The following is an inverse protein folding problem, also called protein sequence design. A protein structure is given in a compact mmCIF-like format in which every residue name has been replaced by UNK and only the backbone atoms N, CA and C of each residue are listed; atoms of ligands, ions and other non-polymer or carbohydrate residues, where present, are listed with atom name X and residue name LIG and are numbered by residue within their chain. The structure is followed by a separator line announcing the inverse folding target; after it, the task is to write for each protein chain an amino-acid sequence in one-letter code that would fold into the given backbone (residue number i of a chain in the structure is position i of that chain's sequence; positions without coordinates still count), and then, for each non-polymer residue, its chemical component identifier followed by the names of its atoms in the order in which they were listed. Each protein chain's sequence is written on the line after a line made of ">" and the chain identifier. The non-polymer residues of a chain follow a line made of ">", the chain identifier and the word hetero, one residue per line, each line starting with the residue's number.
data_IF_421675218292
#
_entry.id   IF_421675218292
#
_cell.length_a   1.000
_cell.length_b   1.000
_cell.length_c   1.000
_cell.angle_alpha   90.00
_cell.angle_beta   90.00
_cell.angle_gamma   90.00
#
_symmetry.space_group_name_H-M   'P 1'
#
loop_
_entity.id
_entity.type
_entity.pdbx_description
1 polymer ?
#
# COMPACT_ATOMS: atom_id res chain seq x y z
N UNK A 1 -4.29 16.19 -15.31
CA UNK A 1 -2.96 16.66 -15.16
C UNK A 1 -1.39 15.28 -15.27
N UNK A 2 -1.07 15.04 -15.95
CA UNK A 2 0.16 14.31 -15.73
C UNK A 2 1.59 15.46 -15.42
N UNK A 3 2.37 14.62 -14.14
CA UNK A 3 3.30 15.61 -13.78
C UNK A 3 4.42 14.37 -14.02
N UNK A 4 5.58 14.71 -14.33
CA UNK A 4 7.31 14.10 -14.22
C UNK A 4 7.91 14.02 -13.30
N UNK A 5 8.34 12.60 -12.57
CA UNK A 5 9.15 13.45 -11.54
C UNK A 5 10.41 12.25 -12.20
N UNK A 6 11.40 12.82 -11.74
CA UNK A 6 12.74 12.02 -11.88
C UNK A 6 13.54 12.11 -10.78
N UNK A 7 13.80 10.47 -10.28
CA UNK A 7 14.17 10.48 -9.05
C UNK A 7 15.68 9.43 -9.15
N UNK A 8 16.76 10.03 -8.56
CA UNK A 8 17.73 8.96 -8.75
C UNK A 8 17.72 8.18 -7.62
N UNK A 9 18.64 6.67 -8.33
CA UNK A 9 17.88 5.18 -7.93
C UNK A 9 19.47 4.34 -7.78
N UNK A 10 19.87 3.91 -6.59
CA UNK A 10 21.25 3.03 -7.15
C UNK A 10 21.56 2.26 -8.11
N UNK A 11 22.87 2.45 -8.65
CA UNK A 11 23.16 1.94 -10.12
C UNK A 11 22.41 0.45 -9.67
N UNK A 12 21.96 -0.10 -11.01
CA UNK A 12 21.14 -1.36 -11.74
C UNK A 12 19.67 -1.43 -10.76
N UNK A 13 19.15 -0.54 -10.14
CA UNK A 13 17.74 -0.70 -9.69
C UNK A 13 16.92 -0.64 -10.95
N UNK A 14 17.22 0.20 -11.95
CA UNK A 14 16.13 0.23 -12.94
C UNK A 14 16.36 -0.87 -13.74
N UNK A 15 17.16 -1.45 -14.14
CA UNK A 15 17.23 -3.12 -14.84
C UNK A 15 16.44 -4.03 -13.71
N UNK A 16 16.85 -3.98 -12.54
CA UNK A 16 15.69 -4.60 -11.87
C UNK A 16 14.19 -4.63 -11.71
N UNK A 17 13.73 -3.25 -11.73
CA UNK A 17 12.58 -3.01 -11.94
C UNK A 17 11.87 -3.34 -12.97
N UNK A 18 12.83 -2.72 -14.41
CA UNK A 18 12.23 -3.31 -15.49
C UNK A 18 12.10 -4.41 -16.01
N UNK A 19 12.89 -5.40 -15.02
CA UNK A 19 12.62 -7.23 -15.09
C UNK A 19 11.27 -7.84 -14.22
N UNK A 20 11.41 -7.10 -13.18
CA UNK A 20 9.47 -6.88 -12.67
C UNK A 20 8.35 -6.34 -13.60
N UNK A 21 8.52 -5.37 -14.02
CA UNK A 21 7.79 -4.80 -14.89
C UNK A 21 7.45 -5.79 -15.75
N UNK A 22 8.43 -6.35 -16.70
CA UNK A 22 8.01 -7.37 -17.68
C UNK A 22 7.48 -8.76 -17.41
N UNK A 23 8.16 -9.21 -15.76
CA UNK A 23 7.34 -10.33 -15.67
C UNK A 23 5.58 -9.88 -15.24
N UNK A 24 5.66 -8.80 -15.12
CA UNK A 24 4.07 -8.40 -14.39
C UNK A 24 3.27 -7.65 -16.02
N UNK A 25 3.76 -8.12 -17.08
CA UNK A 25 3.54 -7.06 -18.47
C UNK A 25 3.52 -5.87 -18.51
N UNK A 26 3.76 -5.33 -17.30
CA UNK A 26 3.58 -4.12 -17.58
C UNK A 26 4.97 -2.91 -17.98
N UNK A 27 4.80 -1.95 -18.04
CA UNK A 27 5.89 -0.64 -18.63
C UNK A 27 6.44 -0.13 -17.08
N UNK A 28 7.32 0.27 -17.55
CA UNK A 28 8.47 0.35 -15.77
C UNK A 28 7.63 1.65 -15.41
N UNK A 29 6.97 2.37 -16.48
CA UNK A 29 6.07 3.93 -15.39
C UNK A 29 4.75 3.22 -14.77
N UNK A 30 4.60 1.97 -14.99
CA UNK A 30 3.11 1.27 -15.01
C UNK A 30 3.20 1.10 -13.83
N UNK A 31 4.43 -0.02 -13.79
CA UNK A 31 5.14 -0.81 -12.16
C UNK A 31 5.68 0.18 -10.99
N UNK A 32 6.23 1.07 -11.67
CA UNK A 32 6.57 2.09 -10.80
C UNK A 32 5.24 3.22 -9.93
N UNK A 33 4.29 3.20 -10.95
CA UNK A 33 3.53 3.60 -10.50
C UNK A 33 2.23 3.23 -9.35
N UNK A 34 1.89 1.73 -9.82
CA UNK A 34 1.39 1.24 -9.24
C UNK A 34 2.12 1.13 -7.86
N UNK A 35 3.49 0.42 -7.41
CA UNK A 35 4.41 0.68 -6.69
C UNK A 35 4.26 1.49 -5.44
N UNK A 36 3.94 2.69 -6.10
CA UNK A 36 3.86 4.05 -5.23
C UNK A 36 2.43 4.12 -4.69
N UNK A 37 1.43 3.75 -5.47
CA UNK A 37 0.26 3.65 -4.71
C UNK A 37 -0.05 2.37 -3.67
N UNK A 38 0.48 1.24 -3.72
CA UNK A 38 0.36 0.17 -3.06
C UNK A 38 1.26 0.67 -1.73
N UNK A 39 2.61 1.69 -1.53
CA UNK A 39 3.04 2.35 -0.89
C UNK A 39 1.89 3.38 -0.12
N UNK A 40 1.18 3.87 -0.58
CA UNK A 40 0.41 4.94 -0.15
C UNK A 40 -0.91 4.13 0.29
N UNK A 41 -1.46 2.98 -0.04
CA UNK A 41 -2.57 2.27 0.82
C UNK A 41 -2.06 1.82 1.89
N UNK A 42 -0.60 1.30 2.01
CA UNK A 42 -0.09 0.79 3.11
C UNK A 42 -0.20 2.02 4.16
N UNK A 43 0.49 2.95 3.75
CA UNK A 43 0.27 3.89 5.16
C UNK A 43 -0.97 4.77 5.56
N UNK A 44 -1.60 4.33 4.36
CA UNK A 44 -2.99 4.71 4.51
C UNK A 44 -3.70 3.88 5.74
N UNK A 45 -3.69 2.77 5.59
CA UNK A 45 -3.86 1.47 6.31
C UNK A 45 -3.05 1.84 7.62
N UNK A 46 -2.10 1.90 7.95
CA UNK A 46 -1.56 1.95 9.13
C UNK A 46 -1.84 3.06 10.07
N UNK A 47 -2.07 4.54 9.67
CA UNK A 47 -2.48 5.39 10.27
C UNK A 47 -3.92 5.42 10.58
N UNK A 48 -4.71 4.54 9.39
CA UNK A 48 -6.81 4.36 10.27
C UNK A 48 -6.68 3.60 11.31
N UNK A 49 -5.22 2.43 10.85
CA UNK A 49 -5.25 1.20 12.26
C UNK A 49 -4.40 2.07 13.52
N UNK A 50 -4.18 3.06 13.67
CA UNK A 50 -3.41 3.87 14.51
C UNK A 50 -4.77 4.49 15.01
N UNK A 51 -6.05 5.01 14.71
CA UNK A 51 -6.49 5.55 15.49
C UNK A 51 -7.85 5.20 15.34
N UNK A 52 -8.40 4.13 14.75
CA UNK A 52 -9.22 3.06 14.74
C UNK A 52 -9.27 1.70 15.99
N UNK A 53 -8.31 1.27 15.82
CA UNK A 53 -7.93 0.26 17.17
C UNK A 53 -8.22 0.81 18.38
N UNK A 54 -7.65 1.96 18.85
CA UNK A 54 -7.95 2.61 20.41
C UNK A 54 -9.50 2.51 20.35
N UNK A 55 -10.63 3.02 19.38
CA UNK A 55 -11.44 3.33 19.61
C UNK A 55 -12.70 1.98 19.58
N UNK A 56 -12.14 1.17 18.98
CA UNK A 56 -12.42 -0.41 18.89
C UNK A 56 -12.25 -1.07 20.20
N UNK A 57 -11.46 -1.18 20.85
CA UNK A 57 -10.84 -1.48 21.72
C UNK A 57 -11.48 -0.97 23.11
N UNK A 58 -11.88 0.47 23.38
CA UNK A 58 -12.72 1.19 24.14
C UNK A 58 -14.01 0.75 24.13
N UNK A 59 -14.35 0.22 23.46
CA UNK A 59 -16.02 -0.91 23.06
C UNK A 59 -15.80 -1.79 23.15
N UNK A 60 -14.51 -2.62 24.30
CA UNK A 60 -13.88 -3.90 24.03
C UNK A 60 -14.07 -4.96 23.07
N UNK A 61 -14.26 -4.34 21.54
CA UNK A 61 -14.03 -5.10 20.15
C UNK A 61 -12.88 -5.15 20.29
N UNK A 62 -12.08 -6.76 20.19
CA UNK A 62 -10.92 -7.06 19.73
C UNK A 62 -10.49 -8.16 18.99
N UNK A 63 -11.69 -8.72 18.45
CA UNK A 63 -10.82 -9.94 17.45
C UNK A 63 -12.05 -9.51 16.18
N UNK A 64 -11.76 -10.31 15.57
CA UNK A 64 -13.02 -10.52 14.20
C UNK A 64 -14.17 -10.89 14.47
N UNK A 65 -14.13 -11.81 15.96
CA UNK A 65 -15.45 -12.34 16.36
C UNK A 65 -16.57 -11.61 16.83
N UNK A 66 -15.31 -10.65 17.70
CA UNK A 66 -16.46 -9.44 18.68
C UNK A 66 -17.24 -8.60 17.13
N UNK A 67 -16.38 -8.42 16.14
CA UNK A 67 -17.51 -7.76 15.52
C UNK A 67 -18.23 -8.32 14.66
N UNK A 68 -18.43 -9.43 14.24
CA UNK A 68 -18.68 -10.42 13.38
C UNK A 68 -20.11 -10.85 14.44
N UNK A 69 -19.97 -11.05 15.82
CA UNK A 69 -21.02 -10.65 16.49
C UNK A 69 -22.18 -9.25 16.77
N UNK A 70 -21.53 -8.17 16.24
CA UNK A 70 -22.36 -7.13 16.17
C UNK A 70 -22.65 -6.97 14.97
N UNK A 71 -22.28 -7.21 13.69
CA UNK A 71 -22.79 -6.76 12.56
C UNK A 71 -23.46 -8.27 12.04
N UNK A 72 -23.70 -9.16 12.58
CA UNK A 72 -24.47 -10.25 12.15
C UNK A 72 -25.66 -11.13 12.76
#
# INVERSE_FOLDING_TARGET
>A
MQEVITIRVPSGTRQKLEARARAEKLTLSQYVRRALDAEELLAAFEAARADLVPQARSRDIYTDEDVFRIVS
#
